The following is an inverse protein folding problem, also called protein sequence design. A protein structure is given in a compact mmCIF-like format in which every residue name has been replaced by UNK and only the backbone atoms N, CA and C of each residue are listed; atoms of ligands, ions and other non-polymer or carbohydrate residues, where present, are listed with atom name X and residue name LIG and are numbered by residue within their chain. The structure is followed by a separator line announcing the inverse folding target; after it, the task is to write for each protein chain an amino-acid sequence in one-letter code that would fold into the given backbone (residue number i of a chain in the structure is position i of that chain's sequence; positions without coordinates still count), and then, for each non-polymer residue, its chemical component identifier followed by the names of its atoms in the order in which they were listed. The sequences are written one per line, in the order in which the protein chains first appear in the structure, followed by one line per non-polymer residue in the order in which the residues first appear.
data_IF_654477500854
#
_entry.id   IF_654477500854
#
_cell.length_a   1.000
_cell.length_b   1.000
_cell.length_c   1.000
_cell.angle_alpha   90.00
_cell.angle_beta   90.00
_cell.angle_gamma   90.00
#
_symmetry.space_group_name_H-M   'P 1'
#
loop_
_entity.id
_entity.type
_entity.pdbx_description
1 polymer ?
#
# COMPACT_ATOMS: atom_id res chain seq x y z
N UNK A 1 16.24 27.24 -6.49
CA UNK A 1 16.74 25.45 -7.04
C UNK A 1 15.87 24.88 -7.01
N UNK A 2 14.99 23.70 -7.92
CA UNK A 2 13.94 23.29 -8.39
C UNK A 2 14.54 22.01 -8.29
N UNK A 3 14.86 21.44 -7.01
CA UNK A 3 15.29 19.53 -7.35
C UNK A 3 13.79 18.97 -7.33
N UNK A 4 13.48 18.63 -8.96
CA UNK A 4 12.41 17.76 -8.82
C UNK A 4 12.71 16.02 -8.20
N UNK A 5 12.18 15.40 -7.63
CA UNK A 5 12.30 13.88 -8.11
C UNK A 5 10.95 13.58 -8.94
N UNK A 6 10.62 14.16 -9.61
CA UNK A 6 9.25 14.27 -10.46
C UNK A 6 8.66 12.50 -11.19
N UNK A 7 9.89 11.74 -11.10
CA UNK A 7 9.44 10.70 -11.52
C UNK A 7 9.72 9.55 -10.51
N UNK A 8 10.18 8.94 -9.38
CA UNK A 8 10.65 8.15 -8.68
C UNK A 8 9.08 9.07 -7.65
N UNK A 9 8.95 9.92 -7.39
CA UNK A 9 7.50 10.41 -6.40
C UNK A 9 6.15 9.92 -7.35
N UNK A 10 6.01 10.19 -8.59
CA UNK A 10 5.18 9.71 -9.06
C UNK A 10 4.65 8.37 -9.41
N UNK A 11 6.27 7.51 -9.31
CA UNK A 11 5.51 5.91 -9.68
C UNK A 11 5.23 5.27 -7.71
N UNK A 12 5.89 5.86 -6.80
CA UNK A 12 5.80 6.02 -5.54
C UNK A 12 4.33 6.58 -5.16
N UNK A 13 3.60 7.40 -5.67
CA UNK A 13 2.29 8.00 -5.18
C UNK A 13 1.43 6.80 -6.23
N UNK A 14 1.49 6.05 -7.73
CA UNK A 14 1.07 5.66 -8.22
C UNK A 14 0.88 3.75 -6.78
N UNK A 15 1.90 3.64 -6.79
CA UNK A 15 1.93 2.20 -5.83
C UNK A 15 1.12 2.45 -4.96
N UNK A 16 1.68 3.56 -4.33
CA UNK A 16 0.38 3.77 -2.91
C UNK A 16 -1.04 3.45 -3.18
N UNK A 17 -1.37 4.71 -4.22
CA UNK A 17 -2.91 4.63 -4.58
C UNK A 17 -3.63 3.28 -4.71
N UNK A 18 -2.71 2.40 -5.94
CA UNK A 18 -2.81 0.90 -6.42
C UNK A 18 -3.28 0.29 -5.13
N UNK A 19 -2.00 0.58 -4.37
CA UNK A 19 -2.45 -0.62 -2.77
C UNK A 19 -3.55 -0.13 -2.14
N UNK A 20 -3.85 0.59 -1.79
CA UNK A 20 -4.84 1.67 -1.09
C UNK A 20 -5.99 0.88 -1.61
N UNK A 21 -6.44 1.18 -2.90
CA UNK A 21 -7.37 0.63 -3.39
C UNK A 21 -7.77 -1.12 -3.62
N UNK A 22 -6.16 -1.67 -3.79
CA UNK A 22 -6.80 -3.17 -3.62
C UNK A 22 -7.36 -3.58 -2.13
N UNK A 23 -6.91 -2.62 -1.35
CA UNK A 23 -7.14 -2.92 0.07
C UNK A 23 -9.05 -2.85 0.21
N UNK A 24 -9.15 -1.49 -0.29
CA UNK A 24 -10.44 -0.63 0.35
C UNK A 24 -11.36 -1.71 -0.95
N UNK A 25 -10.67 -2.39 -1.81
CA UNK A 25 -11.69 -3.30 -3.11
C UNK A 25 -12.03 -4.52 -2.22
N UNK A 26 -10.94 -5.50 -1.38
CA UNK A 26 -11.16 -6.69 -0.61
C UNK A 26 -11.83 -6.36 0.80
N UNK A 27 -13.30 -7.05 0.79
CA UNK A 27 -13.98 -6.92 1.50
C UNK A 27 -13.89 -7.67 2.50
N UNK A 28 -13.04 -8.83 3.16
CA UNK A 28 -11.97 -9.53 3.86
C UNK A 28 -11.06 -8.30 4.62
N UNK A 29 -10.79 -7.15 4.28
CA UNK A 29 -9.98 -6.28 5.27
C UNK A 29 -10.88 -5.46 6.01
N UNK A 30 -11.03 -5.73 7.54
CA UNK A 30 -12.06 -5.44 8.18
C UNK A 30 -11.90 -3.61 7.81
N UNK A 31 -10.89 -3.02 8.47
CA UNK A 31 -10.12 -1.79 8.52
C UNK A 31 -8.93 -1.23 7.86
N UNK A 32 -8.86 -1.08 6.31
CA UNK A 32 -7.83 -0.82 5.69
C UNK A 32 -7.43 0.39 5.46
N UNK A 33 -8.83 1.37 6.49
CA UNK A 33 -8.10 2.40 6.64
C UNK A 33 -7.01 2.58 7.76
N UNK A 34 -7.05 2.13 8.65
CA UNK A 34 -5.96 1.50 9.94
C UNK A 34 -4.37 1.72 9.09
N UNK A 35 -4.41 1.10 8.10
CA UNK A 35 -2.88 0.54 7.22
C UNK A 35 -2.45 1.96 6.59
N UNK A 36 -1.44 2.36 7.11
CA UNK A 36 -0.26 3.19 6.37
C UNK A 36 0.80 2.85 5.78
N UNK A 37 0.16 2.72 4.13
CA UNK A 37 1.06 2.72 2.88
C UNK A 37 1.89 3.66 2.63
N UNK A 38 2.99 3.59 2.61
CA UNK A 38 4.07 4.76 1.98
C UNK A 38 5.10 3.65 0.83
N UNK A 39 5.33 4.34 -0.30
CA UNK A 39 6.38 3.80 -1.24
C UNK A 39 7.25 5.04 -1.37
N UNK A 40 9.06 4.29 -1.36
CA UNK A 40 9.85 5.08 -1.29
C UNK A 40 10.78 4.26 -2.58
N UNK A 41 11.55 4.49 -3.38
CA UNK A 41 12.14 4.07 -4.45
C UNK A 41 11.30 2.61 -5.06
N UNK A 42 10.42 2.52 -5.04
CA UNK A 42 9.45 1.48 -5.79
C UNK A 42 9.66 0.21 -4.29
N UNK A 43 9.72 0.09 -3.22
CA UNK A 43 9.31 -0.54 -2.45
C UNK A 43 8.30 0.14 -1.62
N UNK A 44 7.36 -0.92 -1.27
CA UNK A 44 5.72 -0.35 -0.70
C UNK A 44 6.20 -1.03 0.92
N UNK A 45 6.43 0.12 2.01
CA UNK A 45 5.95 -0.50 3.33
C UNK A 45 4.31 0.12 3.67
N UNK A 46 4.50 -0.90 4.00
CA UNK A 46 3.04 -0.95 4.72
C UNK A 46 2.91 -1.17 6.31
N UNK A 47 2.55 -0.09 7.24
CA UNK A 47 2.33 -0.30 8.62
C UNK A 47 1.14 0.06 9.43
N UNK A 48 0.37 -1.08 10.20
CA UNK A 48 -0.37 -1.30 10.57
C UNK A 48 -0.45 -2.58 11.41
N UNK A 49 -2.06 -2.67 12.10
CA UNK A 49 -2.03 -3.96 13.06
C UNK A 49 -3.09 -5.15 12.72
N UNK A 50 -2.28 -5.80 12.38
CA UNK A 50 -3.54 -7.02 12.00
C UNK A 50 -3.77 -7.78 13.40
N UNK A 51 -5.01 -8.46 12.80
CA UNK A 51 -5.46 -9.04 14.61
C UNK A 51 -5.06 -10.64 14.51
N UNK A 52 -4.98 -10.95 12.99
CA UNK A 52 -5.15 -11.96 12.30
C UNK A 52 -3.91 -12.69 11.61
N UNK A 53 -3.06 -13.56 11.24
CA UNK A 53 -1.74 -13.65 10.59
C UNK A 53 -2.35 -14.25 8.87
N UNK A 54 -3.59 -14.26 8.70
CA UNK A 54 -4.95 -14.45 7.72
C UNK A 54 -4.91 -13.54 6.87
N UNK A 55 -5.02 -12.22 7.82
CA UNK A 55 -5.08 -10.69 7.29
C UNK A 55 -4.01 -10.69 6.72
N UNK A 56 -2.90 -10.51 7.42
CA UNK A 56 -1.48 -10.25 7.32
C UNK A 56 -1.05 -11.02 5.40
N UNK A 57 -1.52 -12.57 5.26
CA UNK A 57 -1.24 -12.81 4.19
C UNK A 57 -2.28 -12.49 3.00
N UNK A 58 -3.89 -12.18 3.21
CA UNK A 58 -4.67 -11.32 2.46
C UNK A 58 -4.16 -9.78 1.93
N UNK A 59 -3.27 -9.43 3.15
CA UNK A 59 -3.24 -7.84 2.60
C UNK A 59 -1.81 -7.98 1.91
N UNK A 60 -0.84 -8.73 1.39
CA UNK A 60 0.72 -8.87 1.44
C UNK A 60 0.08 -9.41 -0.51
N UNK A 61 -0.81 -10.32 -0.11
CA UNK A 61 -1.35 -11.02 -1.49
C UNK A 61 -1.94 -10.38 -2.19
N UNK A 62 -3.01 -9.83 -1.79
CA UNK A 62 -3.75 -8.29 -2.61
C UNK A 62 -2.93 -7.17 -3.37
N UNK A 63 -1.97 -6.54 -2.30
CA UNK A 63 -0.79 -5.86 -2.89
C UNK A 63 -0.12 -6.15 -3.71
N UNK A 64 0.54 -7.60 -3.99
CA UNK A 64 1.21 -8.10 -5.07
C UNK A 64 0.38 -8.16 -6.02
N UNK A 65 -0.87 -8.51 -5.90
CA UNK A 65 -1.55 -9.02 -7.44
C UNK A 65 -2.65 -7.87 -8.08
N UNK A 66 -2.15 -6.24 -7.35
CA UNK A 66 -2.62 -4.81 -7.74
C UNK A 66 -1.34 -3.98 -8.50
#
# INVERSE_FOLDING_TARGET
MNILPRKANYADAKIEAVAQQALATDPMIADPATFTISSRKGVIHIEGTVHRDEEQQRIETVVIAA
#
